data_IF_901046312789
#
_entry.id   IF_901046312789
#
_cell.length_a   1.000
_cell.length_b   1.000
_cell.length_c   1.000
_cell.angle_alpha   90.00
_cell.angle_beta   90.00
_cell.angle_gamma   90.00
#
_symmetry.space_group_name_H-M   'P 1'
#
loop_
_entity.id
_entity.type
_entity.pdbx_description
1 polymer ?
#
# COMPACT_ATOMS: atom_id res chain seq x y z
N UNK A 1 -6.83 -4.17 -18.09
CA UNK A 1 -8.04 -4.58 -17.24
C UNK A 1 -8.12 -3.88 -16.13
N UNK A 2 -9.53 -3.14 -15.50
CA UNK A 2 -9.62 -2.18 -14.56
C UNK A 2 -9.68 -3.42 -13.14
N UNK A 3 -8.60 -3.62 -12.43
CA UNK A 3 -9.07 -4.55 -10.99
C UNK A 3 -9.55 -4.07 -10.41
N UNK A 4 -10.42 -4.96 -10.28
CA UNK A 4 -12.07 -4.31 -9.44
C UNK A 4 -11.31 -4.44 -8.12
N UNK A 5 -11.74 -3.80 -7.16
CA UNK A 5 -11.36 -3.47 -5.74
C UNK A 5 -13.05 -3.32 -5.02
N UNK A 6 -13.00 -4.62 -4.38
CA UNK A 6 -14.03 -5.24 -3.17
C UNK A 6 -13.81 -5.41 -2.25
N UNK A 7 -13.00 -5.34 -1.82
CA UNK A 7 -12.12 -5.00 -0.43
C UNK A 7 -11.15 -3.83 -0.17
N UNK A 8 -11.10 -3.81 1.34
CA UNK A 8 -9.58 -3.01 1.19
C UNK A 8 -8.51 -3.48 1.06
N UNK A 9 -8.44 -4.77 1.84
CA UNK A 9 -7.32 -5.77 1.38
C UNK A 9 -6.53 -5.71 -0.20
N UNK A 10 -7.67 -4.96 -1.55
CA UNK A 10 -7.63 -5.24 -2.71
C UNK A 10 -6.87 -4.00 -2.64
N UNK A 11 -7.21 -3.24 -2.11
CA UNK A 11 -6.53 -1.74 -2.29
C UNK A 11 -5.14 -2.01 -1.91
N UNK A 12 -4.73 -2.59 -0.76
CA UNK A 12 -2.94 -2.85 -0.61
C UNK A 12 -2.62 -3.59 -1.41
N UNK A 13 -2.90 -4.53 -1.82
CA UNK A 13 -2.72 -5.43 -3.13
C UNK A 13 -2.66 -4.80 -4.24
N UNK A 14 -3.10 -3.61 -3.61
CA UNK A 14 -2.92 -3.02 -5.33
C UNK A 14 -1.73 -1.70 -5.56
N UNK A 15 -1.51 -1.18 -4.26
CA UNK A 15 -0.75 -0.33 -3.52
C UNK A 15 1.00 -1.13 -3.78
N UNK A 16 0.68 -2.30 -3.30
CA UNK A 16 2.10 -3.76 -3.00
C UNK A 16 2.67 -3.25 -4.56
N UNK A 17 1.24 -4.02 -5.42
CA UNK A 17 2.05 -3.89 -6.78
C UNK A 17 3.10 -3.02 -7.43
N UNK A 18 1.79 -1.57 -7.30
CA UNK A 18 2.61 -0.72 -7.79
C UNK A 18 3.63 -0.35 -6.89
N UNK A 19 4.03 -0.40 -6.37
CA UNK A 19 5.02 0.53 -5.69
C UNK A 19 6.37 -0.91 -6.16
N UNK A 20 6.41 -2.10 -6.35
CA UNK A 20 7.01 -3.19 -6.55
C UNK A 20 7.67 -3.17 -8.21
N UNK A 21 6.00 -1.96 -8.93
CA UNK A 21 6.45 -2.31 -10.60
C UNK A 21 7.59 -0.75 -11.22
N UNK A 22 7.60 -0.27 -9.17
CA UNK A 22 8.16 1.09 -9.24
C UNK A 22 9.43 1.17 -8.59
N UNK A 23 10.06 -0.19 -8.25
CA UNK A 23 11.21 -0.59 -7.61
C UNK A 23 11.57 0.22 -6.23
N UNK A 24 10.39 0.48 -5.80
CA UNK A 24 10.34 1.38 -4.53
C UNK A 24 10.43 0.50 -3.17
N UNK A 25 11.13 0.63 -2.36
CA UNK A 25 10.93 0.25 -0.79
C UNK A 25 9.98 0.66 -0.08
N UNK A 26 9.35 -0.06 1.00
CA UNK A 26 7.92 0.50 1.57
C UNK A 26 8.05 1.95 2.79
N UNK A 27 9.69 2.19 2.93
CA UNK A 27 10.00 3.43 3.89
C UNK A 27 10.34 4.71 2.58
N UNK A 28 11.05 4.23 1.50
CA UNK A 28 10.54 5.44 0.06
C UNK A 28 9.38 5.68 -0.68
N UNK A 29 8.69 5.04 -0.67
CA UNK A 29 7.06 4.72 -0.82
C UNK A 29 6.60 5.57 0.51
N UNK A 30 6.32 5.65 2.07
CA UNK A 30 6.45 6.20 2.72
C UNK A 30 6.94 7.51 2.79
N UNK A 31 8.07 8.07 2.54
CA UNK A 31 8.48 9.16 2.58
C UNK A 31 7.56 10.01 1.23
N UNK A 32 7.92 9.78 0.19
CA UNK A 32 7.37 10.07 -0.97
C UNK A 32 5.95 10.41 -0.63
N UNK A 33 5.11 10.00 -0.06
CA UNK A 33 3.35 9.89 0.59
C UNK A 33 3.22 10.85 1.45
N UNK A 34 4.34 11.30 2.18
CA UNK A 34 4.31 11.70 3.60
C UNK A 34 3.35 11.23 4.60
N UNK A 35 3.49 9.86 4.92
CA UNK A 35 2.85 8.81 5.94
C UNK A 35 3.96 8.26 6.92
N UNK A 36 3.86 7.88 7.70
CA UNK A 36 4.56 6.67 8.54
C UNK A 36 4.91 5.53 7.59
N UNK A 37 6.15 4.87 7.79
CA UNK A 37 6.27 3.39 7.41
C UNK A 37 5.52 2.19 7.77
N UNK A 38 4.77 2.49 9.19
CA UNK A 38 3.59 1.91 9.88
C UNK A 38 2.52 1.62 8.91
N UNK A 39 2.14 2.67 8.49
CA UNK A 39 1.10 3.26 7.37
C UNK A 39 0.67 2.25 6.37
N UNK A 40 2.10 2.34 5.57
CA UNK A 40 2.77 1.47 4.21
C UNK A 40 2.30 -0.02 5.04
N UNK A 41 3.35 -0.39 5.68
CA UNK A 41 3.26 -2.15 6.25
C UNK A 41 1.99 -2.49 6.21
N UNK A 42 0.91 -1.89 7.43
CA UNK A 42 -0.05 -2.18 7.22
C UNK A 42 -1.01 -2.43 6.08
N UNK A 43 -0.90 -1.37 5.58
CA UNK A 43 -1.89 -1.09 4.16
C UNK A 43 -1.59 -1.74 3.11
N UNK A 44 -0.38 -2.86 2.78
CA UNK A 44 0.22 -3.94 1.67
C UNK A 44 -0.33 -4.75 2.96
N UNK A 45 -0.34 -5.32 4.06
CA UNK A 45 -1.01 -6.19 4.73
C UNK A 45 -2.61 -6.14 4.78
N UNK A 46 -2.98 -5.37 4.19
CA UNK A 46 -4.66 -5.48 4.07
C UNK A 46 -5.06 -5.13 5.15
N UNK A 47 -4.68 -4.83 6.89
CA UNK A 47 -4.88 -4.48 7.26
C UNK A 47 -5.88 -2.96 7.50
N UNK A 48 -6.95 -3.11 7.88
CA UNK A 48 -8.02 -1.85 8.75
C UNK A 48 -7.00 -0.91 9.11
N UNK A 49 -6.51 0.10 9.23
CA UNK A 49 -5.66 0.66 9.66
C UNK A 49 -7.31 1.70 10.15
N UNK A 50 -7.50 1.01 11.29
CA UNK A 50 -8.46 2.31 12.58
C UNK A 50 -7.45 2.62 13.90
N UNK A 51 -6.97 3.59 13.58
CA UNK A 51 -6.82 4.32 14.83
C UNK A 51 -8.12 4.83 15.70
#
# INVERSE_FOLDING_TARGET
MAKHVRSPADIGTLVRSTRKEQNLRQDELAGVSGVGLRFIVDLEAGKLVLS
#
